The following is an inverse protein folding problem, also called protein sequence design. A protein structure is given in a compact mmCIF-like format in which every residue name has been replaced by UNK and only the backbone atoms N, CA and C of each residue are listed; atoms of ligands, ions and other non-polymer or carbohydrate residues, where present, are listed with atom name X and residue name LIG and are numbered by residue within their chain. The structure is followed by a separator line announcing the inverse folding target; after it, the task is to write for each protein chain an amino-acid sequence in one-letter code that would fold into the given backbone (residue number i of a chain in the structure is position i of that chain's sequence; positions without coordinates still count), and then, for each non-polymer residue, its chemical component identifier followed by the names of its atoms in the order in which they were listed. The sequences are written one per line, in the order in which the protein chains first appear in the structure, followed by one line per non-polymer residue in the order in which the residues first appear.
data_IF_191082297066
#
_entry.id   IF_191082297066
#
_cell.length_a   1.000
_cell.length_b   1.000
_cell.length_c   1.000
_cell.angle_alpha   90.00
_cell.angle_beta   90.00
_cell.angle_gamma   90.00
#
_symmetry.space_group_name_H-M   'P 1'
#
loop_
_entity.id
_entity.type
_entity.pdbx_description
1 polymer ?
#
# COMPACT_ATOMS: atom_id res chain seq x y z
N UNK A 1 -10.52 -21.37 7.65
CA UNK A 1 -9.64 -20.00 7.99
C UNK A 1 -8.85 -19.83 6.91
N UNK A 2 -7.65 -20.59 7.08
CA UNK A 2 -6.78 -20.71 6.14
C UNK A 2 -6.86 -20.35 4.93
N UNK A 3 -7.13 -21.53 4.42
CA UNK A 3 -7.63 -21.50 2.56
C UNK A 3 -8.66 -20.12 2.09
N UNK A 4 -9.26 -19.53 2.91
CA UNK A 4 -9.42 -18.33 2.70
C UNK A 4 -8.95 -17.23 2.73
N UNK A 5 -7.85 -16.94 3.43
CA UNK A 5 -6.94 -16.34 3.28
C UNK A 5 -6.20 -16.02 2.05
N UNK A 6 -5.58 -17.21 1.67
CA UNK A 6 -4.70 -17.34 0.56
C UNK A 6 -5.69 -17.21 -0.25
N UNK A 7 -6.91 -17.49 -0.80
CA UNK A 7 -7.61 -17.60 -1.84
C UNK A 7 -7.93 -16.09 -2.12
N UNK A 8 -7.98 -14.89 -0.64
CA UNK A 8 -8.07 -13.52 -0.90
C UNK A 8 -6.87 -12.90 -1.22
N UNK A 9 -5.88 -13.20 -1.05
CA UNK A 9 -4.36 -12.57 -1.14
C UNK A 9 -4.10 -13.37 -2.68
N UNK A 10 -4.39 -14.26 -3.17
CA UNK A 10 -3.95 -14.41 -4.67
C UNK A 10 -4.90 -13.57 -5.49
N UNK A 11 -6.58 -13.19 -4.78
CA UNK A 11 -7.25 -12.55 -6.00
C UNK A 11 -6.73 -11.29 -5.69
N UNK A 12 -6.12 -10.75 -4.63
CA UNK A 12 -5.69 -9.45 -4.82
C UNK A 12 -4.28 -8.88 -5.34
N UNK A 13 -2.95 -10.31 -5.37
CA UNK A 13 -1.82 -10.35 -6.45
C UNK A 13 -2.38 -10.75 -7.98
N UNK A 14 -3.85 -11.22 -8.18
CA UNK A 14 -4.35 -11.21 -9.47
C UNK A 14 -4.58 -10.15 -9.94
N UNK A 15 -5.51 -9.02 -8.99
CA UNK A 15 -6.58 -7.73 -9.27
C UNK A 15 -5.04 -6.73 -9.45
N UNK A 16 -4.14 -6.77 -8.75
CA UNK A 16 -2.94 -6.27 -8.99
C UNK A 16 -2.44 -6.02 -10.06
N UNK A 17 -1.74 -7.62 -10.62
CA UNK A 17 -1.49 -7.96 -11.77
C UNK A 17 -2.35 -7.88 -13.07
N UNK A 18 -3.49 -7.63 -13.00
CA UNK A 18 -4.25 -7.29 -13.86
C UNK A 18 -4.40 -5.72 -13.74
N UNK A 19 -4.57 -4.84 -13.15
CA UNK A 19 -4.76 -3.23 -13.30
C UNK A 19 -3.69 -2.86 -13.40
N UNK A 20 -2.11 -3.14 -13.09
CA UNK A 20 -0.99 -2.69 -13.38
C UNK A 20 -0.80 -2.64 -14.60
N UNK A 21 -1.32 -3.64 -15.73
CA UNK A 21 -1.56 -3.44 -17.46
C UNK A 21 -2.21 -2.47 -17.59
N UNK A 22 -3.58 -1.84 -17.42
CA UNK A 22 -4.35 -1.04 -18.03
C UNK A 22 -3.93 0.42 -17.71
N UNK A 23 -3.46 0.44 -16.23
CA UNK A 23 -2.74 1.58 -15.68
C UNK A 23 -1.30 1.98 -16.56
N UNK A 24 -0.36 1.28 -16.26
CA UNK A 24 1.10 1.22 -17.86
C UNK A 24 0.29 1.68 -18.85
N UNK A 25 -0.62 1.32 -19.42
CA UNK A 25 -0.85 1.42 -21.19
C UNK A 25 -1.63 3.02 -20.91
N UNK A 26 -2.85 3.44 -19.80
CA UNK A 26 -3.05 4.67 -19.90
C UNK A 26 -2.12 5.89 -19.51
N UNK A 27 -1.49 5.47 -18.98
CA UNK A 27 -0.12 6.52 -17.81
C UNK A 27 0.95 6.30 -19.14
N UNK A 28 1.40 5.94 -20.33
CA UNK A 28 2.19 6.02 -21.28
C UNK A 28 1.44 5.94 -22.84
N UNK A 29 -0.01 6.17 -23.19
CA UNK A 29 -0.76 6.43 -24.38
C UNK A 29 -0.37 7.58 -24.64
N UNK A 30 0.27 7.93 -25.75
CA UNK A 30 0.60 9.14 -26.47
C UNK A 30 2.30 9.49 -26.97
N UNK A 31 2.58 8.72 -25.82
CA UNK A 31 4.17 8.57 -26.33
C UNK A 31 3.87 8.11 -28.02
N UNK A 32 4.58 8.98 -29.28
CA UNK A 32 3.87 7.55 -30.25
C UNK A 32 4.76 6.54 -30.67
N UNK A 33 5.37 5.95 -29.99
CA UNK A 33 6.25 4.34 -29.79
C UNK A 33 5.67 3.71 -28.99
N UNK A 34 4.97 3.76 -27.81
CA UNK A 34 4.51 3.19 -26.63
C UNK A 34 4.48 1.41 -27.24
N UNK A 35 5.26 0.88 -27.49
CA UNK A 35 4.77 -0.91 -27.89
C UNK A 35 4.50 -1.18 -26.70
N UNK A 36 3.73 -2.23 -26.93
CA UNK A 36 3.73 -3.79 -25.94
C UNK A 36 5.12 -4.35 -25.65
N UNK A 37 5.80 -4.42 -26.31
CA UNK A 37 7.38 -4.57 -25.86
C UNK A 37 7.73 -3.64 -24.65
N UNK A 38 7.45 -2.49 -24.61
CA UNK A 38 8.18 -1.46 -23.74
C UNK A 38 7.60 -1.64 -22.51
N UNK A 39 5.75 -2.05 -22.22
CA UNK A 39 5.32 -2.35 -20.92
C UNK A 39 5.90 -3.57 -20.88
N UNK A 40 6.19 -4.84 -21.44
CA UNK A 40 6.82 -5.98 -20.97
C UNK A 40 7.82 -5.52 -20.42
N UNK A 41 8.64 -4.48 -20.68
CA UNK A 41 10.15 -4.38 -20.12
C UNK A 41 9.89 -4.09 -18.59
N UNK A 42 8.67 -3.23 -18.29
CA UNK A 42 8.42 -3.17 -17.46
C UNK A 42 8.69 -4.24 -15.82
N UNK A 43 7.80 -5.06 -16.56
CA UNK A 43 7.46 -6.91 -15.93
C UNK A 43 9.09 -7.46 -15.86
N UNK A 44 9.68 -7.25 -16.87
CA UNK A 44 11.56 -7.54 -16.92
C UNK A 44 11.78 -7.01 -15.56
N UNK A 45 11.77 -5.33 -15.21
CA UNK A 45 12.27 -5.19 -14.09
C UNK A 45 12.03 -5.65 -12.85
N UNK A 46 13.12 -6.02 -11.79
CA UNK A 46 13.46 -6.53 -10.39
C UNK A 46 12.56 -5.80 -9.23
N UNK A 47 12.73 -4.19 -10.16
CA UNK A 47 11.70 -3.40 -8.95
C UNK A 47 10.51 -3.29 -9.11
N UNK A 48 9.81 -4.01 -9.97
CA UNK A 48 8.29 -3.94 -9.97
C UNK A 48 7.78 -5.32 -9.18
N UNK A 49 8.67 -6.53 -9.16
CA UNK A 49 8.57 -7.72 -8.42
C UNK A 49 8.95 -7.40 -7.34
N UNK A 50 9.73 -6.54 -6.56
CA UNK A 50 10.11 -6.25 -5.11
C UNK A 50 8.85 -5.23 -4.75
N UNK A 51 8.19 -4.42 -5.58
CA UNK A 51 7.18 -3.32 -4.82
C UNK A 51 6.07 -4.65 -4.76
N UNK A 52 5.69 -5.16 -5.85
CA UNK A 52 4.19 -5.87 -5.59
C UNK A 52 4.50 -7.21 -4.96
N UNK A 53 5.60 -8.03 -4.07
CA UNK A 53 5.93 -8.67 -3.42
C UNK A 53 5.44 -8.02 -1.89
N UNK A 54 6.21 -6.80 -1.91
CA UNK A 54 6.08 -5.91 -0.59
C UNK A 54 4.33 -5.64 -0.38
N UNK A 55 3.40 -5.22 -1.42
CA UNK A 55 2.09 -5.11 -1.41
C UNK A 55 1.38 -6.43 -0.88
N UNK A 56 1.64 -7.66 -1.64
CA UNK A 56 0.99 -8.73 -1.21
C UNK A 56 1.31 -9.26 -0.09
N UNK A 57 2.91 -9.22 0.20
CA UNK A 57 3.34 -9.52 1.27
C UNK A 57 2.45 -8.68 2.56
N UNK A 58 2.20 -7.08 2.28
CA UNK A 58 1.36 -6.15 3.26
C UNK A 58 0.20 -6.58 3.85
N UNK A 59 -0.73 -7.27 2.78
CA UNK A 59 -1.96 -7.72 2.51
C UNK A 59 -2.23 -9.26 3.24
N UNK A 60 -0.71 -10.34 2.59
CA UNK A 60 -0.75 -11.44 3.38
C UNK A 60 -0.53 -11.29 4.96
N UNK A 61 0.67 -10.30 5.76
CA UNK A 61 0.76 -10.37 7.02
C UNK A 61 -0.84 -9.67 7.60
N UNK A 62 -1.23 -8.38 7.17
CA UNK A 62 -3.54 -8.33 7.92
C UNK A 62 -4.04 -9.06 7.58
N UNK A 63 -3.90 -10.31 6.34
CA UNK A 63 -4.75 -11.70 6.67
C UNK A 63 -4.62 -12.73 7.71
N UNK A 64 -3.31 -13.23 7.18
CA UNK A 64 -2.41 -14.48 8.16
C UNK A 64 -2.39 -14.43 9.38
N UNK A 65 -2.20 -13.02 10.07
CA UNK A 65 -2.40 -12.76 11.63
C UNK A 65 -3.61 -13.01 11.87
N UNK A 66 -3.99 -13.93 12.18
CA UNK A 66 -4.96 -14.77 12.97
C UNK A 66 -5.67 -13.30 14.05
N UNK A 67 -6.02 -12.44 13.59
CA UNK A 67 -7.36 -11.93 14.43
C UNK A 67 -8.27 -12.74 14.80
N UNK A 68 -7.92 -13.79 16.01
CA UNK A 68 -8.68 -14.20 16.48
C UNK A 68 -10.47 -13.60 16.66
N UNK A 69 -11.03 -12.76 15.91
CA UNK A 69 -12.58 -12.46 16.54
C UNK A 69 -13.44 -13.15 16.43
N UNK A 70 -13.01 -14.54 17.32
CA UNK A 70 -14.16 -15.45 17.52
C UNK A 70 -14.33 -15.18 18.76
N UNK A 71 -14.24 -14.87 19.87
CA UNK A 71 -14.45 -14.52 21.45
C UNK A 71 -13.98 -13.04 21.69
N UNK A 72 -15.10 -12.63 22.83
CA UNK A 72 -14.98 -11.09 23.61
C UNK A 72 -14.02 -11.93 24.57
N UNK A 73 -12.77 -12.35 24.63
CA UNK A 73 -11.61 -12.59 25.59
C UNK A 73 -10.76 -11.64 24.91
N UNK A 74 -10.30 -10.67 26.35
CA UNK A 74 -9.35 -10.11 25.88
C UNK A 74 -7.84 -10.97 25.07
N UNK A 75 -8.08 -9.55 23.97
CA UNK A 75 -6.63 -9.88 22.71
C UNK A 75 -5.56 -9.51 23.46
N UNK A 76 -4.48 -10.53 23.82
CA UNK A 76 -3.38 -10.38 24.00
C UNK A 76 -2.58 -9.28 23.25
N UNK A 77 -2.07 -7.82 23.73
CA UNK A 77 -1.71 -6.83 23.00
C UNK A 77 -0.62 -7.05 22.38
N UNK A 78 0.75 -7.86 22.51
CA UNK A 78 1.47 -8.49 21.66
C UNK A 78 0.89 -8.66 20.18
N UNK A 79 -0.10 -9.49 19.83
CA UNK A 79 -0.46 -9.15 18.04
C UNK A 79 -0.92 -7.81 17.48
N UNK A 80 -1.00 -7.30 18.24
CA UNK A 80 -1.25 -5.99 17.57
C UNK A 80 -0.48 -4.95 16.80
N UNK A 81 0.98 -5.26 17.35
CA UNK A 81 2.17 -4.96 16.99
C UNK A 81 2.47 -4.73 15.50
N UNK A 82 2.25 -5.70 15.05
CA UNK A 82 2.27 -6.56 13.70
C UNK A 82 1.55 -5.45 12.62
N UNK A 83 0.52 -5.67 12.90
CA UNK A 83 -0.64 -5.07 11.99
C UNK A 83 -0.67 -3.01 11.76
N UNK A 84 -0.48 -3.31 13.18
CA UNK A 84 1.07 -1.54 13.30
C UNK A 84 1.86 -1.32 12.32
N UNK A 85 2.76 -2.06 12.02
CA UNK A 85 3.98 -2.02 11.85
C UNK A 85 3.55 -1.44 10.22
N UNK A 86 2.50 -3.12 10.04
CA UNK A 86 2.51 -3.15 8.41
C UNK A 86 1.61 -1.94 7.88
N UNK A 87 0.48 -1.07 8.59
CA UNK A 87 -0.29 -0.25 8.12
C UNK A 87 0.85 1.57 8.26
N UNK A 88 1.33 1.13 9.52
CA UNK A 88 2.55 2.54 9.43
C UNK A 88 3.61 2.41 7.96
N UNK A 89 3.68 1.16 7.38
CA UNK A 89 4.62 1.00 6.37
C UNK A 89 3.39 1.62 5.23
N UNK A 90 2.61 1.16 4.86
CA UNK A 90 2.21 1.14 4.07
C UNK A 90 1.55 2.71 4.15
N UNK A 91 1.26 3.73 4.76
CA UNK A 91 1.13 4.92 5.11
C UNK A 91 2.39 5.43 4.84
N UNK A 92 3.26 5.19 5.07
CA UNK A 92 5.00 5.69 4.28
C UNK A 92 4.75 5.59 2.93
N UNK A 93 4.29 4.54 2.79
CA UNK A 93 4.24 3.96 0.99
C UNK A 93 4.00 5.16 0.12
N UNK A 94 2.40 5.20 0.93
CA UNK A 94 1.53 6.41 -0.15
C UNK A 94 2.58 8.01 0.33
N UNK A 95 2.38 7.95 1.78
CA UNK A 95 3.48 9.74 1.89
C UNK A 95 4.87 9.92 0.65
N UNK A 96 5.29 9.10 0.69
CA UNK A 96 6.23 8.65 -0.11
C UNK A 96 6.26 8.88 -1.78
N UNK A 97 5.14 8.50 -2.28
CA UNK A 97 4.53 8.58 -3.42
C UNK A 97 4.18 9.55 -3.73
N UNK A 98 3.69 10.15 -2.88
CA UNK A 98 2.84 11.77 -2.63
C UNK A 98 3.27 12.64 -3.29
N UNK A 99 4.93 12.79 -2.10
CA UNK A 99 5.92 13.58 -2.45
C UNK A 99 6.70 13.62 -3.14
N UNK A 100 6.89 12.14 -4.52
CA UNK A 100 7.46 12.02 -5.13
C UNK A 100 6.65 12.85 -6.37
N UNK A 101 5.38 12.40 -6.29
CA UNK A 101 4.40 13.05 -7.84
C UNK A 101 4.51 14.51 -7.39
N UNK A 102 3.92 15.15 -6.51
CA UNK A 102 4.68 16.35 -6.31
C UNK A 102 5.74 17.24 -6.81
N UNK A 103 7.09 16.39 -6.64
CA UNK A 103 8.28 16.76 -6.96
C UNK A 103 8.27 16.36 -8.17
N UNK A 104 8.20 15.59 -9.10
CA UNK A 104 8.18 15.55 -10.54
C UNK A 104 7.16 16.67 -11.29
N UNK A 105 6.13 17.34 -10.71
CA UNK A 105 5.57 17.78 -11.05
C UNK A 105 5.87 19.16 -11.25
N UNK A 106 6.93 19.73 -9.94
CA UNK A 106 7.01 20.94 -9.73
C UNK A 106 8.76 21.08 -10.00
N UNK A 107 9.49 20.30 -9.84
CA UNK A 107 11.11 20.08 -10.84
C UNK A 107 11.41 19.18 -11.60
N UNK A 108 9.95 18.96 -12.28
CA UNK A 108 10.97 18.04 -13.45
C UNK A 108 11.42 16.75 -13.47
N UNK A 109 12.42 16.62 -14.15
CA UNK A 109 13.50 15.89 -13.87
C UNK A 109 14.65 15.52 -12.92
N UNK A 110 14.91 17.20 -12.17
CA UNK A 110 15.57 17.15 -11.09
C UNK A 110 14.47 16.78 -9.45
N UNK A 111 13.56 16.19 -9.87
CA UNK A 111 12.25 16.32 -8.78
C UNK A 111 12.77 14.57 -7.97
N UNK A 112 12.98 13.73 -9.07
CA UNK A 112 13.64 12.49 -8.35
C UNK A 112 14.80 12.96 -7.62
N UNK A 113 16.28 13.93 -8.24
CA UNK A 113 17.17 13.99 -7.33
C UNK A 113 17.00 14.97 -6.16
N UNK A 114 16.08 15.76 -5.93
CA UNK A 114 16.02 16.21 -4.97
C UNK A 114 16.63 15.31 -3.65
N UNK A 115 16.07 13.87 -3.97
CA UNK A 115 16.26 13.07 -2.76
C UNK A 115 17.50 12.66 -2.11
N UNK A 116 18.40 13.27 -3.33
CA UNK A 116 20.37 12.74 -2.96
C UNK A 116 20.75 14.17 -2.04
N UNK A 117 19.61 14.86 -1.85
CA UNK A 117 19.99 16.23 -0.97
C UNK A 117 20.08 16.73 0.30
N UNK A 118 18.62 14.87 0.61
CA UNK A 118 18.18 14.70 2.04
C UNK A 118 19.21 13.64 2.95
N UNK A 119 19.62 12.73 2.35
CA UNK A 119 20.64 12.16 2.82
C UNK A 119 22.56 12.74 3.45
N UNK A 120 23.11 12.92 4.52
CA UNK A 120 24.19 13.33 4.45
C UNK A 120 25.16 12.87 3.90
N UNK A 121 24.90 11.42 3.46
CA UNK A 121 26.10 10.41 2.94
C UNK A 121 26.69 10.67 1.11
N UNK A 122 26.45 11.70 0.70
CA UNK A 122 27.11 11.72 -0.34
C UNK A 122 27.20 13.33 -1.09
N UNK A 123 28.43 13.85 -1.37
CA UNK A 123 28.74 15.31 -1.86
C UNK A 123 29.08 15.62 -2.78
N UNK A 124 28.18 15.06 -4.19
CA UNK A 124 28.33 15.24 -5.36
C UNK A 124 27.00 15.27 -5.79
N UNK A 125 26.29 16.50 -5.80
CA UNK A 125 24.94 16.90 -6.40
C UNK A 125 24.89 16.88 -8.19
N UNK A 126 26.32 16.95 -8.79
CA UNK A 126 25.95 17.07 -9.98
C UNK A 126 26.04 15.90 -11.23
N UNK A 127 26.31 14.92 -10.47
CA UNK A 127 25.91 13.34 -11.44
C UNK A 127 25.76 12.72 -10.30
N UNK A 128 24.70 12.60 -9.46
CA UNK A 128 23.91 11.43 -8.85
C UNK A 128 23.95 9.90 -9.81
N UNK A 129 24.69 8.71 -9.21
CA UNK A 129 24.66 7.51 -9.84
C UNK A 129 23.27 7.06 -8.96
N UNK A 130 22.95 6.32 -10.15
CA UNK A 130 21.29 5.42 -9.64
C UNK A 130 21.02 4.68 -8.33
N UNK A 131 21.91 4.42 -7.80
CA UNK A 131 22.38 3.87 -6.58
C UNK A 131 22.10 4.62 -5.95
N UNK A 132 22.58 5.71 -5.75
CA UNK A 132 22.13 6.64 -5.07
C UNK A 132 20.80 7.38 -4.19
N UNK A 133 20.07 7.65 -5.28
CA UNK A 133 18.96 7.84 -5.54
C UNK A 133 18.02 7.02 -4.91
N UNK A 134 18.42 5.65 -5.43
CA UNK A 134 17.86 4.96 -5.05
C UNK A 134 18.13 5.07 -3.12
N UNK A 135 19.09 4.60 -2.57
CA UNK A 135 19.98 4.39 -0.97
C UNK A 135 18.84 6.03 -0.64
N UNK A 136 18.79 6.75 -1.14
CA UNK A 136 17.93 7.99 -0.76
C UNK A 136 17.02 7.91 -0.49
N UNK A 137 15.73 7.22 -1.47
CA UNK A 137 14.67 7.37 -1.33
C UNK A 137 14.29 6.01 -0.70
N UNK A 138 15.22 4.81 -0.42
CA UNK A 138 14.59 3.80 0.89
C UNK A 138 14.99 4.53 1.85
N UNK A 139 16.13 5.18 2.68
CA UNK A 139 16.25 6.35 3.84
C UNK A 139 15.15 6.94 4.02
N UNK A 140 14.63 7.64 2.87
CA UNK A 140 13.73 8.81 3.40
C UNK A 140 12.17 7.87 3.27
N UNK A 141 12.31 6.59 3.30
CA UNK A 141 11.07 6.08 3.03
C UNK A 141 11.30 5.20 4.50
N UNK A 142 12.35 4.91 4.91
CA UNK A 142 12.03 3.89 6.23
C UNK A 142 12.34 5.25 7.51
N UNK A 143 12.74 6.73 7.07
CA UNK A 143 12.23 7.51 8.07
C UNK A 143 11.09 7.62 8.02
N UNK A 144 9.92 8.02 6.79
CA UNK A 144 8.92 7.87 7.43
C UNK A 144 7.78 6.73 8.18
N UNK A 145 8.63 5.86 7.75
CA UNK A 145 8.06 4.54 8.20
C UNK A 145 8.23 4.48 10.10
N UNK A 146 9.52 4.65 10.10
CA UNK A 146 10.09 5.45 12.02
C UNK A 146 8.70 6.03 12.44
N UNK A 147 8.79 7.31 11.32
CA UNK A 147 7.54 8.32 12.43
C UNK A 147 6.15 7.75 12.47
N UNK A 148 5.84 6.94 11.44
CA UNK A 148 4.21 6.33 11.36
C UNK A 148 4.28 5.54 12.31
N UNK A 149 5.15 4.65 12.81
CA UNK A 149 5.44 3.06 13.35
C UNK A 149 5.25 3.91 14.91
N UNK A 150 5.83 4.93 14.99
CA UNK A 150 5.68 5.63 16.18
C UNK A 150 4.25 6.05 17.05
N UNK A 151 3.91 7.11 15.68
CA UNK A 151 2.29 7.66 15.97
C UNK A 151 1.22 6.62 16.35
N UNK A 152 1.87 4.99 15.55
CA UNK A 152 0.34 3.99 15.47
C UNK A 152 0.93 2.95 16.97
N UNK A 153 2.29 3.43 17.24
CA UNK A 153 2.29 2.85 18.78
C UNK A 153 1.92 3.46 19.99
N UNK A 154 1.69 4.86 19.67
CA UNK A 154 1.30 5.60 20.61
C UNK A 154 -0.06 5.44 21.03
N UNK A 155 -0.68 5.11 19.63
CA UNK A 155 -2.07 5.03 19.98
C UNK A 155 -2.34 3.80 19.99
N UNK A 156 -1.94 2.79 19.57
CA UNK A 156 -2.15 1.28 20.70
C UNK A 156 -1.54 1.04 21.79
N UNK A 157 -1.31 1.56 22.30
CA UNK A 157 -1.09 2.25 24.05
C UNK A 157 -2.31 2.52 24.66
N UNK A 158 -3.22 3.53 23.83
CA UNK A 158 -4.48 4.64 24.11
C UNK A 158 -5.89 3.73 23.75
N UNK A 159 -6.13 3.29 22.88
CA UNK A 159 -6.88 2.58 22.14
C UNK A 159 -6.86 1.34 22.40
N UNK A 160 -8.68 0.76 22.36
CA UNK A 160 -8.96 -0.36 21.97
C UNK A 160 -8.65 -1.11 20.62
N UNK A 161 -8.15 -2.38 20.32
CA UNK A 161 -7.74 -2.74 19.22
C UNK A 161 -9.00 -2.67 18.39
N UNK A 162 -10.47 -2.95 18.38
CA UNK A 162 -11.43 -2.22 17.29
C UNK A 162 -11.13 -1.46 16.43
N UNK A 163 -11.05 -0.09 17.35
CA UNK A 163 -10.99 1.09 17.52
C UNK A 163 -10.08 1.34 16.43
N UNK A 164 -8.48 1.00 16.62
CA UNK A 164 -7.23 1.10 16.26
C UNK A 164 -7.48 0.53 15.01
N UNK A 165 -7.94 -0.58 14.81
CA UNK A 165 -8.56 -1.22 13.67
C UNK A 165 -9.26 -0.16 11.99
N UNK A 166 -10.37 0.12 12.98
CA UNK A 166 -10.92 1.41 12.32
C UNK A 166 -10.62 2.58 11.82
N UNK A 167 -10.02 3.19 12.74
CA UNK A 167 -8.99 4.02 12.63
C UNK A 167 -8.04 3.91 11.65
N UNK A 168 -7.12 3.01 11.24
CA UNK A 168 -5.98 2.52 10.68
C UNK A 168 -6.52 2.61 8.83
N UNK A 169 -7.80 1.78 9.26
CA UNK A 169 -8.37 1.67 7.45
C UNK A 169 -8.83 3.12 7.06
N UNK A 170 -9.53 3.87 7.90
CA UNK A 170 -10.20 5.53 7.74
C UNK A 170 -8.62 5.78 7.25
N UNK A 171 -7.81 6.16 8.05
CA UNK A 171 -6.31 6.96 7.71
C UNK A 171 -5.77 6.30 6.00
N UNK A 172 -5.96 5.13 6.12
CA UNK A 172 -5.05 4.33 4.24
C UNK A 172 -5.96 4.58 3.48
N UNK A 173 -7.56 4.63 3.42
CA UNK A 173 -8.28 4.88 2.56
C UNK A 173 -8.18 6.38 2.79
N UNK A 174 -8.03 7.33 3.43
CA UNK A 174 -8.01 8.50 3.47
C UNK A 174 -7.02 8.94 2.54
N UNK A 175 -5.59 8.47 2.98
CA UNK A 175 -4.32 8.65 2.39
C UNK A 175 -4.18 8.13 0.85
N UNK A 176 -5.10 6.77 0.83
CA UNK A 176 -5.40 6.95 -0.60
C UNK A 176 -5.60 7.82 -1.73
N UNK A 177 -6.90 8.05 -1.03
CA UNK A 177 -7.84 9.12 -1.81
C UNK A 177 -6.96 10.18 -1.81
N UNK A 178 -6.11 10.69 -0.38
CA UNK A 178 -5.61 11.97 -0.80
C UNK A 178 -4.15 11.76 -1.89
N UNK A 179 -3.38 10.49 -2.25
CA UNK A 179 -2.39 10.18 -3.40
C UNK A 179 -3.13 10.26 -4.39
N UNK A 180 -4.02 9.69 -4.97
CA UNK A 180 -4.87 9.83 -5.83
C UNK A 180 -5.00 11.52 -6.20
N UNK A 181 -5.43 12.32 -5.39
CA UNK A 181 -5.79 13.49 -5.39
C UNK A 181 -4.52 14.21 -6.16
N UNK A 182 -3.77 14.23 -5.44
CA UNK A 182 -2.65 15.04 -6.01
C UNK A 182 -1.44 13.65 -7.37
N UNK A 183 -1.36 12.65 -7.27
CA UNK A 183 -0.64 11.93 -8.14
C UNK A 183 -1.38 11.90 -9.93
N UNK A 184 -2.53 12.08 -9.87
CA UNK A 184 -3.30 12.01 -11.28
C UNK A 184 -3.07 13.23 -11.62
N UNK A 185 -3.17 14.58 -10.87
CA UNK A 185 -3.15 15.98 -11.65
C UNK A 185 -1.80 16.38 -12.41
N UNK A 186 -0.95 15.70 -10.75
CA UNK A 186 0.54 15.75 -11.35
C UNK A 186 0.94 14.91 -12.61
N UNK A 187 0.45 13.94 -12.58
CA UNK A 187 0.66 13.00 -13.77
C UNK A 187 0.53 13.22 -15.43
N UNK A 188 -0.82 14.35 -15.25
CA UNK A 188 -1.53 15.06 -16.10
C UNK A 188 -0.65 16.17 -16.75
N UNK A 189 0.36 16.98 -16.10
CA UNK A 189 1.08 18.17 -16.03
C UNK A 189 2.43 17.48 -16.49
N UNK A 190 2.75 16.60 -15.86
CA UNK A 190 4.01 15.68 -16.46
C UNK A 190 4.11 15.69 -18.10
N UNK A 191 2.95 14.95 -18.36
CA UNK A 191 2.63 14.20 -19.46
C UNK A 191 2.63 15.39 -20.45
N UNK A 192 2.59 16.30 -20.44
CA UNK A 192 2.38 17.60 -21.08
C UNK A 192 3.83 18.28 -21.35
N UNK A 193 4.94 17.62 -20.51
CA UNK A 193 5.95 18.23 -20.64
C UNK A 193 7.34 17.44 -21.31
N UNK A 194 6.70 16.20 -22.05
CA UNK A 194 7.58 15.19 -22.65
C UNK A 194 9.23 15.14 -21.63
N UNK A 195 9.05 15.07 -20.36
CA UNK A 195 10.01 14.41 -19.36
C UNK A 195 9.97 13.29 -19.57
N UNK A 196 11.66 12.43 -19.09
CA UNK A 196 11.50 10.59 -19.53
C UNK A 196 10.98 10.36 -18.38
N UNK A 197 11.52 10.75 -17.25
CA UNK A 197 11.64 10.17 -16.18
C UNK A 197 10.91 10.47 -15.19
N UNK A 198 10.40 11.49 -14.99
CA UNK A 198 8.83 12.15 -14.41
C UNK A 198 7.42 11.50 -14.53
N UNK A 199 7.23 10.99 -15.54
CA UNK A 199 5.75 10.37 -15.57
C UNK A 199 6.10 8.84 -14.92
N UNK A 200 7.08 7.92 -14.56
CA UNK A 200 7.09 6.91 -14.09
C UNK A 200 6.84 7.28 -12.28
N UNK A 201 7.55 8.13 -12.18
CA UNK A 201 7.59 8.84 -10.57
C UNK A 201 6.01 8.86 -10.17
N UNK A 202 5.30 9.48 -11.00
CA UNK A 202 3.38 10.13 -10.98
C UNK A 202 2.91 8.75 -11.17
N UNK A 203 3.08 7.75 -12.46
CA UNK A 203 2.43 6.10 -12.51
C UNK A 203 2.94 5.70 -11.05
N UNK A 204 4.10 5.79 -10.76
CA UNK A 204 4.15 4.79 -9.16
C UNK A 204 3.23 5.21 -8.33
N UNK A 205 2.82 6.54 -7.50
CA UNK A 205 1.91 7.17 -6.80
C UNK A 205 0.43 6.90 -6.96
N UNK A 206 0.13 6.33 -8.86
CA UNK A 206 -0.99 6.23 -8.91
C UNK A 206 -1.30 4.85 -8.70
N UNK A 207 0.02 3.76 -9.01
CA UNK A 207 -0.11 2.20 -8.72
C UNK A 207 0.07 2.46 -7.62
N UNK A 208 0.68 2.99 -6.62
CA UNK A 208 0.43 2.39 -4.89
C UNK A 208 -0.75 2.74 -4.52
N UNK A 209 -1.11 4.34 -4.62
CA UNK A 209 -2.61 4.92 -4.23
C UNK A 209 -3.84 3.81 -4.43
N UNK A 210 -3.77 3.60 -5.58
CA UNK A 210 -5.07 2.04 -6.31
C UNK A 210 -4.64 1.29 -5.71
N UNK A 211 -3.94 0.34 -5.55
CA UNK A 211 -3.16 -0.95 -4.63
C UNK A 211 -3.50 -0.92 -2.76
N UNK A 212 -3.09 0.45 -2.27
CA UNK A 212 -3.10 0.27 -1.02
C UNK A 212 -4.71 0.74 -0.93
N UNK A 213 -5.92 0.82 -1.79
CA UNK A 213 -7.03 1.61 -1.97
C UNK A 213 -7.68 -0.23 -1.66
N UNK A 214 -7.60 -1.11 -2.94
CA UNK A 214 -7.56 -2.30 -2.77
C UNK A 214 -7.76 -2.84 -1.55
N UNK A 215 -6.27 -2.79 -1.12
CA UNK A 215 -5.96 -3.80 0.13
C UNK A 215 -7.28 -3.37 1.36
N UNK A 216 -7.46 -2.11 1.06
CA UNK A 216 -8.53 -1.86 2.11
C UNK A 216 -9.39 -2.07 2.06
N UNK A 217 -9.96 -2.74 0.91
CA UNK A 217 -11.28 -3.47 0.55
C UNK A 217 -11.41 -4.53 1.12
N UNK A 218 -10.21 -5.39 1.05
CA UNK A 218 -9.46 -7.09 1.31
C UNK A 218 -10.54 -7.22 2.93
N UNK A 219 -10.01 -6.54 3.64
CA UNK A 219 -10.30 -6.67 5.44
C UNK A 219 -11.87 -6.39 4.95
N UNK A 220 -12.44 -5.70 4.89
CA UNK A 220 -14.11 -4.79 4.85
C UNK A 220 -14.40 -6.06 4.26
N UNK A 221 -14.59 -6.78 3.07
CA UNK A 221 -15.28 -7.53 2.63
C UNK A 221 -15.30 -9.03 3.37
N UNK A 222 -14.38 -9.53 4.15
CA UNK A 222 -13.78 -10.27 4.89
C UNK A 222 -14.98 -10.23 6.22
N UNK A 223 -14.60 -8.78 6.88
CA UNK A 223 -15.83 -8.39 8.38
C UNK A 223 -17.09 -8.76 7.59
N UNK A 224 -17.55 -8.17 6.37
CA UNK A 224 -19.09 -8.52 6.06
C UNK A 224 -19.33 -9.59 5.50
N UNK A 225 -18.49 -10.85 5.43
CA UNK A 225 -18.88 -12.33 4.74
C UNK A 225 -18.98 -13.13 6.61
N UNK A 226 -18.16 -12.81 7.22
CA UNK A 226 -18.06 -13.37 8.39
C UNK A 226 -19.05 -13.02 9.29
N UNK A 227 -19.36 -12.01 9.17
CA UNK A 227 -20.40 -11.62 9.87
C UNK A 227 -21.81 -12.11 9.59
N UNK A 228 -22.53 -12.30 7.88
CA UNK A 228 -23.76 -12.67 7.44
C UNK A 228 -22.97 -14.45 8.05
N UNK A 229 -21.63 -15.10 7.82
CA UNK A 229 -22.03 -16.40 8.25
C UNK A 229 -22.10 -16.86 9.54
N UNK A 230 -21.88 -15.83 10.26
CA UNK A 230 -22.28 -16.16 11.92
C UNK A 230 -23.89 -15.53 12.19
N UNK A 231 -24.35 -15.10 11.36
CA UNK A 231 -25.82 -14.94 11.31
C UNK A 231 -26.36 -16.15 10.26
N UNK A 232 -26.25 -16.84 9.40
CA UNK A 232 -26.50 -18.05 8.98
C UNK A 232 -26.16 -19.12 10.06
N UNK A 233 -25.46 -19.49 10.65
CA UNK A 233 -25.42 -20.53 11.99
C UNK A 233 -26.13 -20.39 12.59
N UNK A 234 -27.22 -21.41 13.07
CA UNK A 234 -28.36 -21.51 13.22
C UNK A 234 -27.70 -21.78 15.27
N UNK A 235 -28.28 -21.26 16.20
CA UNK A 235 -28.10 -21.57 17.36
C UNK A 235 -28.25 -22.66 17.48
N UNK A 236 -27.39 -23.67 17.82
CA UNK A 236 -28.02 -24.70 18.49
C UNK A 236 -28.69 -24.46 19.87
N UNK A 237 -30.09 -24.67 19.60
CA UNK A 237 -30.81 -24.95 20.62
C UNK A 237 -30.40 -26.19 21.73
N UNK A 238 -29.93 -25.70 22.39
CA UNK A 238 -29.65 -27.22 23.31
C UNK A 238 -31.12 -27.51 23.57
N UNK A 239 -31.53 -28.75 22.97
CA UNK A 239 -32.64 -29.22 23.32
C UNK A 239 -32.29 -30.14 24.42
N UNK A 240 -32.39 -29.70 25.95
CA UNK A 240 -32.74 -30.35 27.05
C UNK A 240 -33.70 -31.36 27.38
N UNK A 241 -32.51 -32.52 27.10
CA UNK A 241 -33.52 -33.76 27.92
C UNK A 241 -32.90 -33.79 29.41
N UNK A 242 -33.73 -33.44 29.93
CA UNK A 242 -33.79 -33.01 31.14
C UNK A 242 -35.75 -33.26 31.02
N UNK A 243 -35.74 -34.82 31.13
CA UNK A 243 -37.36 -34.83 31.03
C UNK A 243 -37.29 -36.47 31.11
N UNK A 244 -37.42 -37.24 32.59
CA UNK A 244 -37.80 -38.09 33.55
C UNK A 244 -37.35 -39.37 32.76
#
# INVERSE_FOLDING_TARGET
MKRWAFLTVGLYALALLLLTVPVILIAFVGKTSFTAKQAAEIYLQWGYWLWLAILVAGQAFLLLLPLKISQRRFIPRRALKIPCIVTAFLLANLFFAGIISILCATFKEEGVNFFSYLVPFNPSPDNPKGLEIVVAAVVTLLAFWVIWTIIFRHFADADDPDTLLKRSTRWLLRGSILELLIAVPSHVIVRRRDDCCAPAGTFWGIATGISVMLLCFGPGVYFLFAERFRRLKPKENFIDESKN
#
